data_IF_146573758137
#
_entry.id   IF_146573758137
#
_cell.length_a   1.000
_cell.length_b   1.000
_cell.length_c   1.000
_cell.angle_alpha   90.00
_cell.angle_beta   90.00
_cell.angle_gamma   90.00
#
_symmetry.space_group_name_H-M   'P 1'
#
loop_
_entity.id
_entity.type
_entity.pdbx_description
1 polymer ?
#
# COMPACT_ATOMS: atom_id res chain seq x y z
N UNK A 1 35.85 -23.52 -2.42
CA UNK A 1 34.85 -22.33 -2.03
C UNK A 1 34.55 -23.25 -0.75
N UNK A 2 34.79 -24.05 0.23
CA UNK A 2 34.24 -24.87 1.15
C UNK A 2 34.75 -24.01 3.20
N UNK A 3 35.28 -22.85 2.99
CA UNK A 3 35.99 -22.42 4.19
C UNK A 3 34.79 -21.49 4.72
N UNK A 4 33.58 -20.94 3.91
CA UNK A 4 32.59 -20.24 4.32
C UNK A 4 31.59 -20.99 5.41
N UNK A 5 31.64 -22.39 5.88
CA UNK A 5 30.59 -22.92 6.81
C UNK A 5 31.53 -23.17 8.27
N UNK A 6 32.27 -23.03 8.15
CA UNK A 6 33.07 -23.49 9.61
C UNK A 6 32.91 -22.11 10.34
N UNK A 7 33.13 -20.45 9.86
CA UNK A 7 33.27 -19.26 10.85
C UNK A 7 32.22 -19.28 11.23
N UNK A 8 30.89 -19.06 11.05
CA UNK A 8 29.55 -19.08 11.54
C UNK A 8 29.08 -18.81 13.00
N UNK A 9 29.51 -20.15 14.14
CA UNK A 9 29.28 -20.90 15.09
C UNK A 9 29.65 -19.42 16.16
N UNK A 10 31.05 -18.87 15.57
CA UNK A 10 32.08 -18.02 16.37
C UNK A 10 31.40 -16.95 17.16
N UNK A 11 30.67 -16.05 15.97
CA UNK A 11 30.02 -14.89 16.44
C UNK A 11 29.04 -14.86 16.80
N UNK A 12 28.02 -15.71 17.01
CA UNK A 12 26.51 -15.12 17.29
C UNK A 12 26.58 -15.46 18.95
N UNK A 13 25.91 -14.37 19.14
CA UNK A 13 26.07 -13.96 20.40
C UNK A 13 24.67 -14.99 20.60
N UNK A 14 23.95 -15.55 21.81
CA UNK A 14 22.72 -16.14 22.31
C UNK A 14 21.45 -15.29 21.39
N UNK A 15 21.64 -14.41 21.42
CA UNK A 15 20.31 -13.45 21.29
C UNK A 15 20.14 -13.61 19.45
N UNK A 16 21.09 -13.82 18.61
CA UNK A 16 21.73 -13.84 17.88
C UNK A 16 21.35 -15.24 16.60
N UNK A 17 21.43 -16.05 17.71
CA UNK A 17 21.04 -17.80 17.68
C UNK A 17 20.04 -17.75 17.80
N UNK A 18 19.03 -16.88 18.54
CA UNK A 18 17.26 -17.46 18.84
C UNK A 18 16.92 -17.11 17.35
N UNK A 19 16.96 -15.85 17.39
CA UNK A 19 16.74 -14.89 15.39
C UNK A 19 17.09 -16.22 14.65
N UNK A 20 18.00 -16.66 14.18
CA UNK A 20 18.25 -17.24 13.66
C UNK A 20 17.87 -19.12 13.54
N UNK A 21 17.60 -19.54 14.91
CA UNK A 21 16.31 -20.53 15.81
C UNK A 21 15.58 -20.16 14.89
N UNK A 22 15.08 -19.10 15.16
CA UNK A 22 13.61 -18.69 15.05
C UNK A 22 12.82 -18.64 13.18
N UNK A 23 14.33 -18.98 12.36
CA UNK A 23 14.45 -18.53 10.96
C UNK A 23 13.90 -20.54 10.31
N UNK A 24 14.70 -21.10 11.61
CA UNK A 24 14.33 -22.62 11.52
C UNK A 24 12.66 -22.82 12.50
N UNK A 25 11.83 -22.34 11.77
CA UNK A 25 10.64 -22.33 12.70
C UNK A 25 10.19 -24.28 12.89
N UNK A 26 10.14 -24.86 14.40
CA UNK A 26 9.34 -25.52 14.66
C UNK A 26 8.67 -25.29 15.06
N UNK A 27 7.36 -26.06 14.11
CA UNK A 27 5.97 -26.12 14.48
C UNK A 27 6.15 -26.07 16.01
N UNK A 28 5.34 -25.06 17.02
CA UNK A 28 5.23 -24.92 18.04
C UNK A 28 3.35 -24.83 18.84
N UNK A 29 2.82 -25.26 19.77
CA UNK A 29 1.44 -25.80 20.45
C UNK A 29 1.10 -24.67 19.92
N UNK A 30 0.78 -23.59 19.76
CA UNK A 30 -0.26 -23.00 19.25
C UNK A 30 -0.73 -22.92 17.77
N UNK A 31 0.61 -22.96 17.04
CA UNK A 31 0.31 -23.00 15.22
C UNK A 31 0.50 -24.45 15.24
N UNK A 32 0.35 -25.67 15.71
CA UNK A 32 -0.42 -27.29 15.84
C UNK A 32 -1.72 -27.10 16.14
N UNK A 33 -1.86 -26.33 16.90
CA UNK A 33 -3.64 -26.51 17.70
C UNK A 33 -4.53 -25.60 16.82
N UNK A 34 -4.16 -24.54 15.86
CA UNK A 34 -5.29 -24.40 14.67
C UNK A 34 -4.87 -24.81 13.33
N UNK A 35 -3.88 -25.60 12.76
CA UNK A 35 -4.06 -26.90 11.91
C UNK A 35 -4.86 -28.09 12.19
N UNK A 36 -4.89 -28.26 13.61
CA UNK A 36 -5.76 -29.38 14.47
C UNK A 36 -7.32 -29.31 13.96
N UNK A 37 -7.51 -27.46 14.71
CA UNK A 37 -9.09 -26.91 14.15
C UNK A 37 -8.97 -26.90 13.21
N UNK A 38 -8.36 -26.32 11.97
CA UNK A 38 -8.40 -26.46 10.54
C UNK A 38 -8.78 -27.86 10.05
N UNK A 39 -8.28 -29.17 10.47
CA UNK A 39 -8.45 -30.62 10.16
C UNK A 39 -9.74 -30.63 10.50
N UNK A 40 -10.17 -30.40 11.65
CA UNK A 40 -11.16 -31.25 12.26
C UNK A 40 -12.58 -30.06 11.71
N UNK A 41 -13.14 -28.72 11.59
CA UNK A 41 -13.59 -28.16 11.16
C UNK A 41 -13.92 -27.32 10.56
N UNK A 42 -12.86 -27.86 9.03
CA UNK A 42 -13.22 -27.20 7.50
C UNK A 42 -13.37 -28.53 6.80
N UNK A 43 -13.80 -27.88 5.50
CA UNK A 43 -14.07 -29.29 4.76
C UNK A 43 -12.98 -29.69 3.52
N UNK A 44 -12.66 -30.63 3.22
CA UNK A 44 -11.63 -31.03 2.72
C UNK A 44 -11.20 -29.94 1.98
N UNK A 45 -12.04 -29.70 0.99
CA UNK A 45 -12.00 -28.65 -0.45
C UNK A 45 -11.79 -27.20 0.24
N UNK A 46 -11.75 -27.18 1.64
CA UNK A 46 -11.86 -25.70 2.24
C UNK A 46 -10.41 -24.63 1.57
N UNK A 47 -10.49 -23.93 1.21
CA UNK A 47 -9.49 -23.09 0.24
C UNK A 47 -8.17 -21.81 1.11
N UNK A 48 -7.09 -21.83 1.88
CA UNK A 48 -6.77 -21.37 3.10
C UNK A 48 -5.63 -20.74 2.62
N UNK A 49 -5.64 -19.02 2.85
CA UNK A 49 -4.36 -18.64 2.61
C UNK A 49 -3.76 -18.43 3.71
N UNK A 50 -2.39 -18.35 3.81
CA UNK A 50 -1.35 -17.97 4.66
C UNK A 50 -0.02 -17.70 4.67
N UNK A 51 0.57 -16.90 5.51
CA UNK A 51 2.36 -16.46 5.14
C UNK A 51 3.07 -17.66 4.92
N UNK A 52 4.43 -17.46 4.45
CA UNK A 52 5.34 -18.44 3.56
C UNK A 52 5.66 -19.32 4.48
N UNK A 53 5.60 -19.03 5.82
CA UNK A 53 6.46 -19.88 6.87
C UNK A 53 5.13 -20.85 7.18
N UNK A 54 4.18 -20.39 7.90
CA UNK A 54 2.79 -21.49 8.02
C UNK A 54 2.32 -22.13 7.14
N UNK A 55 1.96 -21.65 5.81
CA UNK A 55 0.98 -21.93 4.80
C UNK A 55 1.66 -23.08 4.88
N UNK A 56 2.70 -23.90 4.33
CA UNK A 56 3.38 -25.30 3.90
C UNK A 56 2.91 -26.25 5.55
N UNK A 57 3.10 -25.88 6.39
CA UNK A 57 3.09 -26.99 7.04
C UNK A 57 1.25 -26.65 7.10
N UNK A 58 0.44 -25.83 7.21
CA UNK A 58 -0.72 -25.82 7.35
C UNK A 58 -1.15 -27.23 6.01
N UNK A 59 -0.62 -26.37 4.83
CA UNK A 59 -1.27 -27.36 3.47
C UNK A 59 -1.24 -28.97 4.08
N UNK A 60 0.33 -29.16 4.57
CA UNK A 60 0.65 -30.55 4.69
C UNK A 60 -0.34 -31.57 5.72
N UNK A 61 -0.31 -31.00 6.87
CA UNK A 61 -0.87 -31.23 8.17
C UNK A 61 -2.12 -31.31 8.39
N UNK A 62 -2.67 -29.82 8.19
CA UNK A 62 -4.23 -29.70 7.78
C UNK A 62 -4.85 -30.50 7.17
N UNK A 63 -4.37 -30.86 5.49
CA UNK A 63 -4.75 -31.20 4.95
C UNK A 63 -5.64 -31.04 3.62
N UNK A 64 -5.60 -29.42 3.76
CA UNK A 64 -6.01 -28.38 3.13
C UNK A 64 -5.31 -28.12 1.67
N UNK A 65 -5.69 -27.59 0.83
CA UNK A 65 -5.42 -26.52 0.02
C UNK A 65 -4.55 -24.97 0.30
N UNK A 66 -3.75 -24.98 0.29
CA UNK A 66 -3.14 -23.73 0.72
C UNK A 66 -2.54 -22.79 -0.27
N UNK A 67 -2.93 -21.43 -0.36
CA UNK A 67 -2.33 -20.47 -0.76
C UNK A 67 -1.56 -19.80 0.30
N UNK A 68 0.06 -20.22 -0.38
CA UNK A 68 1.05 -19.04 0.91
C UNK A 68 2.02 -18.35 0.43
N UNK A 69 1.89 -17.00 0.79
CA UNK A 69 2.16 -16.02 0.90
C UNK A 69 3.78 -16.26 0.09
N UNK A 70 4.57 -17.42 -0.48
CA UNK A 70 5.90 -17.49 -0.81
C UNK A 70 6.74 -16.13 -1.64
N UNK A 71 7.82 -15.57 -0.97
CA UNK A 71 8.45 -14.67 -1.81
C UNK A 71 9.01 -15.43 -3.40
N UNK A 72 8.08 -14.44 -4.69
CA UNK A 72 8.21 -15.16 -5.49
C UNK A 72 9.72 -15.80 -6.12
N UNK A 73 11.16 -14.83 -5.33
CA UNK A 73 12.16 -15.06 -5.62
C UNK A 73 13.04 -16.91 -5.22
N UNK A 74 12.26 -17.41 -4.65
CA UNK A 74 12.10 -19.03 -3.46
C UNK A 74 11.46 -20.13 -4.80
N UNK A 75 11.04 -19.31 -5.63
CA UNK A 75 9.82 -20.65 -6.33
C UNK A 75 10.40 -20.94 -7.90
N UNK A 76 10.10 -21.88 -7.87
CA UNK A 76 11.23 -22.40 -9.14
C UNK A 76 10.37 -22.76 -10.19
N UNK A 77 8.76 -23.54 -9.79
CA UNK A 77 7.92 -23.59 -10.65
C UNK A 77 6.67 -22.76 -11.21
N UNK A 78 6.68 -21.95 -12.43
CA UNK A 78 5.48 -21.45 -12.44
C UNK A 78 4.75 -21.28 -11.98
N UNK A 79 4.06 -22.13 -12.21
CA UNK A 79 2.82 -22.57 -11.50
C UNK A 79 2.29 -22.15 -10.27
N UNK A 80 3.24 -22.13 -9.15
CA UNK A 80 3.66 -21.42 -7.74
C UNK A 80 3.57 -20.45 -7.53
N UNK A 81 3.91 -19.44 -8.70
CA UNK A 81 4.17 -17.58 -8.73
C UNK A 81 2.55 -17.05 -8.46
N UNK A 82 1.49 -17.10 -9.89
CA UNK A 82 0.22 -16.99 -9.09
C UNK A 82 -0.45 -16.63 -7.89
N UNK A 83 -0.47 -17.87 -6.86
CA UNK A 83 -1.61 -18.18 -6.05
C UNK A 83 -0.51 -17.28 -4.79
N UNK A 84 1.21 -17.40 -5.52
CA UNK A 84 1.95 -16.89 -4.03
C UNK A 84 1.53 -15.60 -4.21
N UNK A 85 1.60 -14.91 -5.38
CA UNK A 85 1.01 -13.25 -5.63
C UNK A 85 -0.38 -13.11 -4.84
N UNK A 86 -0.88 -13.67 -5.10
CA UNK A 86 -1.88 -13.36 -4.68
C UNK A 86 -2.28 -13.62 -3.22
N UNK A 87 -1.71 -14.62 -2.44
CA UNK A 87 -1.62 -14.69 -1.10
C UNK A 87 -0.49 -13.41 -0.30
N UNK A 88 0.39 -13.15 -0.98
CA UNK A 88 1.14 -12.14 -0.48
C UNK A 88 -0.02 -10.96 -0.66
N UNK A 89 -0.01 -10.70 -1.48
CA UNK A 89 -0.98 -8.93 -2.05
C UNK A 89 -2.35 -9.18 -1.07
N UNK A 90 -2.94 -10.21 -1.23
CA UNK A 90 -4.01 -10.53 0.08
C UNK A 90 -3.77 -9.99 1.65
N UNK A 91 -2.64 -10.90 2.16
CA UNK A 91 -2.01 -10.54 3.21
C UNK A 91 -1.23 -9.03 3.61
N UNK A 92 -1.29 -8.07 2.21
CA UNK A 92 -0.58 -7.30 2.45
C UNK A 92 -1.32 -5.68 2.17
N UNK A 93 -2.54 -5.45 0.93
CA UNK A 93 -2.90 -4.59 0.91
C UNK A 93 -4.08 -4.89 0.14
N UNK A 94 -5.02 -4.10 0.00
CA UNK A 94 -6.55 -4.03 -1.05
C UNK A 94 -6.57 -4.33 -2.40
N UNK A 95 -5.73 -3.55 -2.89
CA UNK A 95 -5.68 -2.99 -4.84
C UNK A 95 -4.40 -2.65 -4.76
N UNK A 96 -3.77 -3.50 -5.87
CA UNK A 96 -2.80 -2.99 -6.71
C UNK A 96 -2.56 -2.87 -8.06
N UNK A 97 -1.81 -1.58 -8.10
CA UNK A 97 -2.37 -1.62 -9.65
C UNK A 97 -0.40 -1.18 -10.00
N UNK A 98 -0.44 -1.65 -11.64
CA UNK A 98 1.01 -1.62 -11.55
C UNK A 98 1.32 -1.52 -12.93
N UNK A 99 1.50 -0.59 -14.19
CA UNK A 99 1.29 0.01 -15.34
C UNK A 99 3.36 -0.10 -16.10
N UNK A 100 4.09 -1.06 -15.40
CA UNK A 100 5.28 -1.25 -15.70
C UNK A 100 6.24 -0.54 -15.11
N UNK A 101 5.78 1.42 -15.05
CA UNK A 101 6.69 2.42 -14.84
C UNK A 101 6.13 2.95 -13.12
N UNK A 102 5.20 2.43 -12.73
CA UNK A 102 5.00 3.09 -11.36
C UNK A 102 3.88 1.55 -11.13
N UNK A 103 4.07 1.40 -9.35
CA UNK A 103 3.16 1.04 -9.20
C UNK A 103 2.40 1.66 -7.74
N UNK A 104 1.00 1.14 -7.62
CA UNK A 104 0.58 1.52 -6.76
C UNK A 104 -0.56 0.81 -5.73
N UNK A 105 0.29 1.02 -4.22
CA UNK A 105 -0.64 0.22 -3.80
C UNK A 105 -1.78 0.97 -2.46
N UNK A 106 -3.24 0.30 -2.19
CA UNK A 106 -4.24 1.14 -1.99
C UNK A 106 -4.84 0.02 -0.86
N UNK A 107 -4.40 -0.02 0.84
CA UNK A 107 -5.13 -0.22 1.58
C UNK A 107 -6.22 -0.19 1.94
N UNK A 108 -7.04 0.44 1.43
CA UNK A 108 -8.53 1.09 1.49
C UNK A 108 -9.10 1.82 2.77
N UNK A 109 -10.04 1.03 3.11
CA UNK A 109 -11.13 1.30 4.22
C UNK A 109 -10.15 1.27 5.71
N UNK A 110 -9.79 -0.17 5.64
CA UNK A 110 -9.83 -0.73 7.04
C UNK A 110 -8.52 -0.79 8.07
N UNK A 111 -7.78 -0.43 7.56
CA UNK A 111 -6.17 -0.25 8.00
C UNK A 111 -6.16 1.52 7.87
N UNK A 112 -5.50 2.24 9.26
CA UNK A 112 -4.99 3.13 9.04
C UNK A 112 -3.22 3.30 8.24
N UNK A 113 -2.95 2.47 7.60
CA UNK A 113 -1.45 2.54 6.81
C UNK A 113 -1.76 2.80 5.11
N UNK A 114 -0.59 3.24 4.49
CA UNK A 114 -0.45 3.11 3.24
C UNK A 114 -1.59 3.71 2.20
N UNK A 115 -1.98 4.82 2.07
CA UNK A 115 -3.82 4.50 1.70
C UNK A 115 -3.40 6.19 0.85
N UNK A 116 -3.20 6.32 -0.42
CA UNK A 116 -1.96 5.07 -0.68
C UNK A 116 -0.55 5.05 -0.95
N UNK A 117 -0.44 4.36 -0.85
CA UNK A 117 1.68 4.42 -1.63
C UNK A 117 2.18 4.29 -2.53
N UNK A 118 2.89 5.13 -2.78
CA UNK A 118 3.48 5.22 -4.52
C UNK A 118 4.88 4.18 -4.86
N UNK A 119 5.11 3.19 -5.39
CA UNK A 119 6.27 2.88 -5.38
C UNK A 119 7.17 2.96 -6.63
N UNK A 120 8.35 3.34 -6.93
CA UNK A 120 8.85 3.00 -8.39
C UNK A 120 9.67 1.73 -8.54
N UNK A 121 9.35 1.44 -9.88
CA UNK A 121 10.30 0.13 -10.38
C UNK A 121 11.46 0.62 -10.86
N UNK A 122 12.33 -0.59 -9.80
CA UNK A 122 13.77 -0.32 -10.01
C UNK A 122 14.43 -1.25 -10.87
N UNK A 123 15.34 -1.39 -11.99
CA UNK A 123 15.63 -2.06 -12.64
C UNK A 123 16.64 -3.58 -12.22
N UNK A 124 17.02 -3.24 -10.97
CA UNK A 124 18.02 -4.24 -10.07
C UNK A 124 17.21 -4.94 -9.62
N UNK A 125 16.34 -4.73 -9.62
CA UNK A 125 15.24 -5.59 -8.14
C UNK A 125 14.14 -5.84 -8.65
N UNK A 126 12.89 -7.39 -8.30
CA UNK A 126 12.04 -7.09 -8.72
C UNK A 126 10.88 -6.33 -7.92
N UNK A 127 11.64 -6.06 -6.75
CA UNK A 127 10.62 -5.66 -5.96
C UNK A 127 10.56 -4.21 -5.90
N UNK A 128 9.72 -3.72 -6.28
CA UNK A 128 8.87 -1.82 -6.40
C UNK A 128 9.60 -1.11 -4.96
N UNK A 129 10.20 -0.16 -5.28
CA UNK A 129 10.35 0.41 -4.17
C UNK A 129 9.73 1.72 -3.32
N UNK A 130 8.83 1.28 -2.73
CA UNK A 130 8.13 2.09 -1.25
C UNK A 130 8.85 3.96 -1.60
N UNK A 131 8.08 4.83 -1.66
CA UNK A 131 8.76 6.01 -1.84
C UNK A 131 7.73 6.86 -1.50
N UNK A 132 6.43 7.03 -2.05
CA UNK A 132 5.38 7.89 -1.41
C UNK A 132 4.76 7.31 -0.55
N UNK A 133 4.14 7.75 0.90
CA UNK A 133 2.62 7.27 1.56
C UNK A 133 2.03 8.10 2.03
N UNK A 134 0.65 7.93 1.95
CA UNK A 134 -0.27 8.51 3.42
C UNK A 134 -0.48 7.18 4.47
N UNK A 135 -0.89 8.16 5.49
CA UNK A 135 -1.87 7.23 6.49
C UNK A 135 -2.67 7.83 6.66
N UNK A 136 -3.97 7.00 6.78
CA UNK A 136 -5.04 7.89 7.17
C UNK A 136 -5.40 8.27 8.66
N UNK A 137 -4.96 7.59 9.57
CA UNK A 137 -4.91 7.98 10.69
C UNK A 137 -3.98 9.37 10.95
N UNK A 138 -3.30 9.84 10.28
CA UNK A 138 -2.29 11.06 10.00
C UNK A 138 -3.16 12.30 9.69
N UNK A 139 -3.93 11.70 8.26
CA UNK A 139 -4.69 12.69 7.64
C UNK A 139 -6.06 13.31 8.01
N UNK A 140 -5.88 14.62 8.64
CA UNK A 140 -7.17 15.13 8.93
C UNK A 140 -8.32 16.25 8.59
N UNK A 141 -9.23 16.63 8.99
CA UNK A 141 -10.54 17.55 8.47
C UNK A 141 -10.79 18.57 9.34
N UNK A 142 -10.56 19.81 9.51
CA UNK A 142 -11.02 20.20 10.22
C UNK A 142 -12.58 20.79 9.93
N UNK A 143 -13.16 20.87 10.42
CA UNK A 143 -14.69 20.99 10.39
C UNK A 143 -15.50 22.40 11.37
N UNK A 144 -16.11 23.26 10.90
CA UNK A 144 -16.93 24.02 12.15
C UNK A 144 -18.94 23.46 11.51
N UNK A 145 -18.70 22.99 12.41
CA UNK A 145 -20.66 22.47 13.01
C UNK A 145 -21.32 23.55 13.58
N UNK A 146 -22.10 24.29 13.54
CA UNK A 146 -22.39 25.54 13.59
C UNK A 146 -21.82 26.89 14.59
N UNK A 147 -21.57 26.15 15.46
CA UNK A 147 -20.51 27.52 16.31
C UNK A 147 -18.90 26.82 16.52
N UNK A 148 -19.06 25.27 16.44
CA UNK A 148 -18.29 24.43 16.93
C UNK A 148 -16.93 24.07 16.19
N UNK A 149 -15.52 24.04 16.56
CA UNK A 149 -15.17 23.13 15.55
C UNK A 149 -14.32 22.02 15.81
N UNK A 150 -14.81 20.80 14.95
CA UNK A 150 -14.30 19.32 15.46
C UNK A 150 -13.10 18.91 14.35
N UNK A 151 -12.11 17.80 14.87
CA UNK A 151 -11.33 17.54 13.48
C UNK A 151 -11.85 16.17 13.49
N UNK A 152 -11.39 15.46 12.21
CA UNK A 152 -11.94 14.31 12.31
C UNK A 152 -10.92 13.67 11.32
N UNK A 153 -10.02 12.65 11.84
CA UNK A 153 -9.10 11.91 11.10
C UNK A 153 -9.76 11.03 10.53
N UNK A 154 -9.26 10.20 9.24
CA UNK A 154 -9.90 9.41 7.76
C UNK A 154 -9.94 7.99 8.75
N UNK A 155 -9.87 7.93 9.97
CA UNK A 155 -9.95 6.55 10.41
C UNK A 155 -11.26 6.94 11.46
N UNK A 156 -11.78 7.89 11.56
CA UNK A 156 -13.10 8.18 11.78
C UNK A 156 -14.22 8.44 11.15
N UNK A 157 -13.74 7.93 9.60
CA UNK A 157 -14.57 7.85 8.85
C UNK A 157 -15.24 6.22 8.15
N UNK A 158 -16.02 6.01 8.14
CA UNK A 158 -16.74 4.79 7.81
C UNK A 158 -16.93 4.41 6.22
N UNK A 159 -15.97 3.04 5.90
CA UNK A 159 -15.57 2.87 4.48
C UNK A 159 -17.05 2.50 4.00
N UNK A 160 -17.79 3.08 2.87
CA UNK A 160 -19.16 3.02 2.80
C UNK A 160 -19.01 2.21 1.08
N UNK A 161 -17.91 2.57 0.74
CA UNK A 161 -17.60 1.87 -0.56
C UNK A 161 -16.19 1.74 -1.25
N UNK A 162 -15.61 0.74 -1.63
CA UNK A 162 -14.43 0.64 -2.50
C UNK A 162 -14.53 -0.71 -3.79
N UNK A 163 -14.03 0.09 -4.89
CA UNK A 163 -14.08 -0.59 -5.89
C UNK A 163 -12.46 -0.40 -6.93
N UNK A 164 -12.21 -1.22 -7.91
CA UNK A 164 -11.46 -1.04 -8.98
C UNK A 164 -12.41 -0.91 -9.77
N UNK A 165 -12.03 0.20 -11.10
CA UNK A 165 -12.53 0.36 -12.63
C UNK A 165 -11.41 -0.03 -13.52
N UNK A 166 -11.45 -0.78 -14.33
CA UNK A 166 -10.82 -0.79 -15.47
C UNK A 166 -11.32 -0.68 -16.85
N UNK A 167 -10.62 0.05 -17.60
CA UNK A 167 -10.91 0.46 -18.92
C UNK A 167 -9.39 -0.12 -19.70
N UNK A 168 -9.62 0.60 -21.08
CA UNK A 168 -8.24 -0.31 -22.06
C UNK A 168 -7.00 0.14 -21.60
N UNK A 169 -6.95 1.95 -20.90
CA UNK A 169 -5.96 2.76 -21.00
C UNK A 169 -5.93 2.94 -19.68
N UNK A 170 -6.55 2.63 -18.88
CA UNK A 170 -6.45 3.12 -17.42
C UNK A 170 -7.06 1.84 -16.50
N UNK A 171 -6.53 2.03 -14.84
CA UNK A 171 -7.44 1.27 -13.93
C UNK A 171 -7.49 2.45 -12.99
N UNK A 172 -8.34 2.84 -12.20
CA UNK A 172 -8.85 3.26 -11.11
C UNK A 172 -9.28 3.02 -9.73
N UNK A 173 -8.90 3.34 -8.86
CA UNK A 173 -9.41 2.99 -7.55
C UNK A 173 -10.18 3.66 -7.36
N UNK A 174 -11.42 3.21 -6.84
CA UNK A 174 -12.10 4.61 -5.90
C UNK A 174 -12.77 3.63 -4.36
N UNK A 175 -12.29 4.34 -3.31
CA UNK A 175 -12.81 4.49 -1.84
C UNK A 175 -13.59 5.92 -1.59
N UNK A 176 -14.67 5.47 -0.91
CA UNK A 176 -15.79 6.49 -0.25
C UNK A 176 -15.78 6.04 1.40
N UNK A 177 -15.54 7.35 1.97
CA UNK A 177 -15.88 7.20 3.26
C UNK A 177 -16.73 8.25 4.24
N UNK A 178 -17.60 8.13 4.75
CA UNK A 178 -18.37 9.04 5.30
C UNK A 178 -18.79 9.22 6.89
N UNK A 179 -19.45 9.93 7.43
CA UNK A 179 -19.99 10.11 9.13
C UNK A 179 -20.97 10.89 9.27
N UNK A 180 -21.56 11.08 9.81
CA UNK A 180 -22.50 11.88 10.42
C UNK A 180 -22.52 13.48 9.35
N UNK A 181 -21.21 14.35 9.02
CA UNK A 181 -21.14 14.91 8.74
C UNK A 181 -20.52 15.24 7.37
N UNK A 182 -19.59 14.33 6.74
CA UNK A 182 -18.91 14.26 5.68
C UNK A 182 -18.58 13.10 4.38
N UNK A 183 -18.68 13.50 3.63
CA UNK A 183 -18.80 12.75 2.69
C UNK A 183 -16.94 12.85 2.05
N UNK A 184 -16.16 12.13 1.90
CA UNK A 184 -15.28 11.84 1.26
C UNK A 184 -14.77 10.71 0.35
N UNK A 185 -14.29 11.30 -0.96
CA UNK A 185 -14.41 10.65 -2.18
C UNK A 185 -12.58 10.64 -2.52
N UNK A 186 -11.70 9.45 -2.59
CA UNK A 186 -11.03 9.29 -3.31
C UNK A 186 -10.72 8.53 -4.58
N UNK A 187 -9.94 8.69 -5.39
CA UNK A 187 -9.99 7.85 -7.14
C UNK A 187 -8.75 8.61 -6.87
N UNK A 188 -8.24 6.89 -7.47
CA UNK A 188 -6.29 6.51 -7.73
C UNK A 188 -6.61 6.72 -9.17
N UNK A 189 -6.04 6.98 -10.37
CA UNK A 189 -5.80 6.77 -11.69
C UNK A 189 -4.77 6.80 -12.16
N UNK A 190 -4.19 5.55 -12.62
CA UNK A 190 -3.11 4.50 -13.22
C UNK A 190 -3.69 4.55 -14.60
N UNK A 191 -2.84 5.64 -16.09
CA UNK A 191 -2.49 5.40 -17.09
C UNK A 191 -1.47 4.26 -17.58
N UNK A 192 -2.01 3.42 -18.78
CA UNK A 192 -0.99 2.48 -19.13
C UNK A 192 0.41 3.70 -19.82
N UNK A 193 1.45 3.11 -19.53
CA UNK A 193 2.11 4.15 -20.01
C UNK A 193 3.03 5.13 -19.49
N UNK A 194 2.18 5.55 -18.60
CA UNK A 194 2.69 7.21 -18.27
C UNK A 194 3.23 6.51 -16.77
N UNK A 195 4.04 7.56 -16.42
CA UNK A 195 4.26 7.46 -15.12
C UNK A 195 4.32 8.44 -14.24
N UNK A 196 2.82 8.66 -14.32
CA UNK A 196 2.70 9.92 -13.08
C UNK A 196 1.00 9.47 -12.76
N UNK A 197 0.43 9.07 -11.60
CA UNK A 197 -0.54 8.82 -11.08
C UNK A 197 -1.16 9.76 -10.49
N UNK A 198 -2.67 9.91 -11.36
CA UNK A 198 -3.46 10.79 -10.65
C UNK A 198 -4.19 10.12 -9.06
N UNK A 199 -3.98 11.48 -8.27
CA UNK A 199 -4.94 11.11 -7.17
C UNK A 199 -5.97 12.86 -6.96
N UNK A 200 -7.17 12.35 -6.88
CA UNK A 200 -8.20 12.87 -6.69
C UNK A 200 -9.23 12.85 -5.86
N UNK A 201 -9.12 13.85 -4.57
CA UNK A 201 -10.04 13.81 -3.50
C UNK A 201 -10.80 15.36 -3.39
N UNK A 202 -12.68 14.07 -3.19
CA UNK A 202 -13.58 15.26 -2.87
C UNK A 202 -13.94 15.19 -1.55
N UNK A 203 -14.17 16.04 -1.03
CA UNK A 203 -14.61 16.33 0.38
C UNK A 203 -15.24 17.11 0.43
N UNK A 204 -17.06 16.83 0.68
CA UNK A 204 -17.93 17.30 0.95
C UNK A 204 -18.98 17.61 1.84
N UNK A 205 -20.05 18.24 2.28
CA UNK A 205 -20.75 18.06 3.50
C UNK A 205 -22.42 18.70 3.16
N UNK A 206 -23.29 18.00 2.82
CA UNK A 206 -24.43 18.15 2.44
C UNK A 206 -25.41 19.16 3.83
N UNK A 207 -24.49 19.53 4.88
CA UNK A 207 -25.28 20.09 5.78
C UNK A 207 -25.36 20.96 6.01
N UNK A 208 -26.13 21.87 6.20
CA UNK A 208 -26.75 23.62 6.24
C UNK A 208 -25.85 24.13 7.15
N UNK A 209 -25.39 23.20 8.26
CA UNK A 209 -24.85 24.10 9.65
C UNK A 209 -23.24 23.64 9.57
N UNK A 210 -23.05 22.32 8.46
CA UNK A 210 -21.58 22.42 8.45
C UNK A 210 -20.17 23.01 7.16
N UNK A 211 -19.58 23.49 7.92
CA UNK A 211 -18.27 23.88 7.09
C UNK A 211 -17.01 23.30 7.20
N UNK A 212 -16.30 23.44 5.82
CA UNK A 212 -14.91 22.73 5.68
C UNK A 212 -14.32 24.07 5.93
N UNK A 213 -13.23 23.64 6.78
CA UNK A 213 -12.14 25.24 7.39
C UNK A 213 -10.88 24.59 6.51
N UNK A 214 -10.02 23.36 7.00
CA UNK A 214 -8.91 22.66 5.98
C UNK A 214 -8.52 21.38 5.80
N UNK A 215 -8.25 20.71 5.12
CA UNK A 215 -7.78 19.53 5.31
C UNK A 215 -6.39 19.60 5.41
N UNK A 216 -5.66 18.42 5.97
CA UNK A 216 -4.42 18.52 6.00
C UNK A 216 -3.54 16.55 6.03
N UNK A 217 -2.86 16.88 5.19
CA UNK A 217 -2.44 14.98 4.64
C UNK A 217 -0.92 15.31 5.22
N UNK A 218 -0.37 14.00 5.66
CA UNK A 218 1.10 13.83 5.86
C UNK A 218 1.40 12.62 4.83
N UNK A 219 2.18 13.77 4.12
CA UNK A 219 2.95 12.90 2.86
C UNK A 219 4.35 12.10 3.68
N UNK A 220 4.52 10.75 3.66
CA UNK A 220 5.45 10.27 4.31
C UNK A 220 6.07 10.35 2.43
N UNK A 221 7.53 10.81 2.63
CA UNK A 221 8.77 10.26 1.21
C UNK A 221 10.10 10.16 2.08
N UNK A 222 11.11 9.33 1.02
CA UNK A 222 12.24 9.34 1.22
C UNK A 222 12.76 10.41 0.67
N UNK A 223 14.15 10.60 0.92
CA UNK A 223 14.78 11.51 0.19
C UNK A 223 15.19 13.07 0.07
N UNK A 224 15.74 13.78 -0.25
CA UNK A 224 16.29 15.01 -0.14
C UNK A 224 15.13 16.08 -0.63
N UNK A 225 14.26 17.01 0.21
CA UNK A 225 13.40 17.99 -0.82
C UNK A 225 14.12 18.76 -1.88
N UNK A 226 13.78 18.65 -3.00
CA UNK A 226 13.84 19.62 -4.23
C UNK A 226 12.66 20.78 -4.52
N UNK A 227 12.60 21.71 -3.97
CA UNK A 227 11.83 23.05 -4.14
C UNK A 227 11.58 23.48 -5.93
N UNK A 228 10.47 23.28 -6.42
CA UNK A 228 10.05 24.15 -7.66
C UNK A 228 9.07 24.71 -7.20
N UNK A 229 8.25 25.37 -8.56
CA UNK A 229 7.52 26.63 -8.23
C UNK A 229 5.66 25.85 -7.86
N UNK A 230 5.66 24.90 -9.06
CA UNK A 230 4.05 23.90 -9.35
C UNK A 230 4.40 22.54 -8.96
N UNK A 231 5.58 22.28 -8.20
CA UNK A 231 5.72 20.89 -7.76
C UNK A 231 7.09 20.75 -7.03
N UNK A 232 7.08 19.47 -6.32
CA UNK A 232 8.06 19.53 -5.40
C UNK A 232 8.48 17.73 -5.43
N UNK A 233 9.91 17.94 -5.67
CA UNK A 233 10.74 17.05 -6.13
C UNK A 233 11.71 16.42 -4.91
N UNK A 234 11.71 15.37 -4.66
CA UNK A 234 12.33 14.53 -3.70
C UNK A 234 13.19 13.46 -4.34
N UNK A 235 14.66 13.40 -3.72
CA UNK A 235 16.00 12.70 -4.39
C UNK A 235 15.95 11.46 -3.40
N UNK A 236 16.06 10.43 -3.35
CA UNK A 236 16.62 9.09 -2.99
C UNK A 236 18.32 8.94 -3.35
N UNK A 237 19.07 9.52 -2.83
CA UNK A 237 20.15 9.44 -3.81
C UNK A 237 21.03 8.28 -3.97
N UNK A 238 20.75 7.34 -2.23
CA UNK A 238 20.85 5.86 -2.46
C UNK A 238 20.73 5.03 -3.45
N UNK A 239 18.87 5.08 -3.47
CA UNK A 239 18.21 4.25 -4.10
C UNK A 239 18.66 4.63 -5.71
N UNK A 240 19.26 5.82 -5.90
CA UNK A 240 18.59 6.64 -7.07
C UNK A 240 16.84 6.80 -7.64
N UNK A 241 16.30 7.27 -6.66
CA UNK A 241 14.64 7.71 -6.72
C UNK A 241 14.33 9.08 -6.79
N UNK A 242 14.04 9.33 -7.91
CA UNK A 242 13.59 10.84 -7.66
C UNK A 242 11.51 10.32 -7.69
N UNK A 243 11.21 11.32 -6.83
CA UNK A 243 9.35 11.56 -6.46
C UNK A 243 9.53 12.90 -7.07
N UNK A 244 8.25 12.77 -7.79
CA UNK A 244 7.97 14.40 -7.73
C UNK A 244 6.83 14.45 -7.66
N UNK A 245 5.22 15.35 -6.77
CA UNK A 245 4.32 15.94 -7.02
C UNK A 245 3.93 17.01 -7.39
N UNK A 246 2.91 17.37 -8.76
CA UNK A 246 2.50 17.85 -9.40
C UNK A 246 1.08 18.27 -9.15
N UNK A 247 0.68 19.59 -8.32
CA UNK A 247 -0.29 20.14 -8.25
C UNK A 247 -0.92 20.77 -9.13
N UNK A 248 -2.71 20.54 -9.37
CA UNK A 248 -3.50 21.49 -10.00
C UNK A 248 -3.39 22.69 -9.04
N UNK A 249 -3.47 23.79 -9.71
CA UNK A 249 -3.47 25.25 -8.90
C UNK A 249 -4.23 26.08 -8.15
N UNK A 250 -3.96 26.69 -7.66
CA UNK A 250 -4.65 27.27 -6.43
C UNK A 250 -5.03 27.02 -4.99
N UNK A 251 -4.72 25.74 -4.16
CA UNK A 251 -5.30 25.76 -2.70
C UNK A 251 -3.65 25.45 -1.91
N UNK A 252 -2.41 25.29 -2.34
CA UNK A 252 -1.80 24.46 -1.37
C UNK A 252 -0.96 25.41 -0.47
N UNK A 253 -1.09 25.42 0.65
CA UNK A 253 -0.11 25.88 1.62
C UNK A 253 0.55 24.57 1.93
N UNK A 254 2.05 23.82 1.61
CA UNK A 254 2.59 23.20 1.90
C UNK A 254 3.86 23.12 3.65
N UNK A 255 4.06 22.57 4.61
CA UNK A 255 5.14 23.20 5.20
C UNK A 255 5.51 21.89 5.63
N UNK A 256 6.84 21.85 5.63
CA UNK A 256 8.12 20.44 5.71
C UNK A 256 8.27 20.43 7.06
N UNK A 257 7.44 19.35 7.76
CA UNK A 257 7.89 18.55 9.18
C UNK A 257 8.62 17.29 9.66
N UNK A 258 9.89 17.50 10.08
CA UNK A 258 10.83 16.56 9.88
C UNK A 258 11.94 16.70 8.95
N UNK A 259 13.07 16.15 9.00
CA UNK A 259 14.44 16.35 8.41
C UNK A 259 14.89 14.54 8.09
N UNK A 260 14.04 13.78 9.15
CA UNK A 260 14.64 12.89 9.42
C UNK A 260 14.05 11.69 8.31
N UNK A 261 14.93 10.34 7.63
CA UNK A 261 14.13 10.35 6.73
C UNK A 261 13.44 8.22 7.34
N UNK A 262 12.29 8.16 7.11
CA UNK A 262 11.29 8.84 6.44
C UNK A 262 11.23 10.18 6.37
N UNK A 263 11.29 11.16 5.29
CA UNK A 263 10.60 12.56 6.03
C UNK A 263 8.84 12.82 6.12
N UNK A 264 8.62 13.70 6.62
CA UNK A 264 7.06 14.12 6.55
C UNK A 264 7.00 15.50 6.19
N UNK A 265 6.01 15.17 5.12
CA UNK A 265 5.97 16.72 4.20
C UNK A 265 4.12 16.90 4.38
N UNK A 266 4.04 18.00 5.35
CA UNK A 266 2.22 18.53 4.99
C UNK A 266 1.73 19.20 4.21
N UNK A 267 0.85 18.64 3.51
CA UNK A 267 -0.06 19.36 2.29
C UNK A 267 -1.38 19.77 3.42
N UNK A 268 -1.59 20.81 3.39
CA UNK A 268 -3.10 22.12 3.76
C UNK A 268 -3.33 22.52 2.66
N UNK A 269 -4.58 22.23 2.77
CA UNK A 269 -5.73 22.83 1.67
C UNK A 269 -6.73 23.61 2.91
N UNK A 270 -6.89 25.14 2.30
CA UNK A 270 -7.63 25.71 2.65
C UNK A 270 -9.35 25.55 2.30
N UNK A 271 -10.03 25.52 3.05
CA UNK A 271 -11.65 24.91 2.08
C UNK A 271 -12.03 26.75 2.45
N UNK A 272 -11.56 27.51 2.94
CA UNK A 272 -12.25 28.75 2.84
C UNK A 272 -13.82 29.06 3.30
N UNK A 273 -15.11 28.03 4.60
CA UNK A 273 -15.47 27.38 5.01
C UNK A 273 -16.59 26.97 3.66
N UNK A 274 -15.89 26.48 2.63
CA UNK A 274 -16.81 26.33 1.71
C UNK A 274 -17.75 24.72 2.19
N UNK A 275 -18.68 24.42 1.43
CA UNK A 275 -18.95 22.74 2.11
C UNK A 275 -18.76 21.28 0.58
N UNK A 276 -17.82 21.82 -0.11
CA UNK A 276 -17.30 21.15 -1.31
C UNK A 276 -15.56 21.42 -1.28
N UNK A 277 -15.10 20.81 -2.17
CA UNK A 277 -13.91 21.01 -1.87
C UNK A 277 -13.03 19.69 -2.92
N UNK A 278 -12.32 19.92 -3.97
CA UNK A 278 -11.91 18.99 -5.25
C UNK A 278 -10.22 19.06 -4.74
N UNK A 279 -9.42 18.18 -4.74
CA UNK A 279 -8.02 18.59 -4.18
C UNK A 279 -7.40 17.71 -5.68
N UNK A 280 -6.64 17.74 -6.72
CA UNK A 280 -6.25 17.12 -7.73
C UNK A 280 -4.56 17.29 -7.55
N UNK A 281 -3.70 15.54 -7.55
CA UNK A 281 -2.50 15.59 -7.54
C UNK A 281 -2.23 14.43 -8.69
N UNK A 282 -1.35 14.71 -9.13
CA UNK A 282 -0.19 13.87 -9.99
C UNK A 282 0.97 13.43 -9.48
N UNK A 283 1.39 11.86 -8.86
CA UNK A 283 2.78 11.75 -8.34
C UNK A 283 3.02 10.70 -9.46
N UNK A 284 4.31 11.04 -9.48
CA UNK A 284 5.80 10.39 -10.38
C UNK A 284 6.73 9.80 -9.23
N UNK A 285 7.08 8.25 -9.64
CA UNK A 285 8.62 8.21 -8.57
C UNK A 285 8.82 6.79 -9.64
N UNK A 286 10.33 7.40 -9.54
CA UNK A 286 10.71 6.91 -11.00
C UNK A 286 12.61 6.87 -10.77
N UNK A 287 12.91 5.82 -11.25
CA UNK A 287 14.84 5.59 -11.09
C UNK A 287 15.52 6.87 -12.07
N UNK A 288 16.22 7.00 -11.28
CA UNK A 288 17.28 7.93 -12.04
C UNK A 288 18.51 7.23 -12.27
N UNK A 289 19.20 8.14 -13.51
CA UNK A 289 20.67 7.65 -13.68
C UNK A 289 21.66 7.40 -12.38
N UNK A 290 22.56 6.14 -12.78
CA UNK A 290 23.67 5.69 -11.21
C UNK A 290 24.73 6.34 -11.96
N UNK A 291 24.84 7.51 -13.06
CA UNK A 291 25.92 7.72 -13.69
C UNK A 291 26.87 8.52 -12.13
N UNK A 292 27.86 7.82 -11.75
CA UNK A 292 28.75 8.86 -11.26
C UNK A 292 29.16 10.01 -11.25
N UNK A 293 29.48 11.02 -12.45
CA UNK A 293 29.84 11.95 -13.02
C UNK A 293 28.83 12.93 -12.45
N UNK A 294 27.22 12.44 -12.40
CA UNK A 294 26.25 13.26 -12.16
C UNK A 294 26.67 13.71 -10.62
N UNK A 295 26.93 12.75 -10.08
CA UNK A 295 26.44 12.87 -8.25
C UNK A 295 27.89 13.40 -7.56
N UNK A 296 29.31 13.71 -8.68
CA UNK A 296 30.43 14.37 -8.27
C UNK A 296 30.45 15.50 -7.42
N UNK A 297 29.19 16.50 -7.80
CA UNK A 297 28.94 17.71 -7.16
C UNK A 297 27.54 18.10 -6.79
N UNK A 298 27.37 18.68 -6.02
CA UNK A 298 26.28 19.08 -5.35
C UNK A 298 25.14 19.77 -6.62
N UNK A 299 25.99 20.85 -7.24
CA UNK A 299 25.79 21.67 -8.61
C UNK A 299 25.14 20.58 -9.89
N UNK A 300 26.27 19.80 -10.22
CA UNK A 300 26.03 18.98 -11.22
C UNK A 300 24.73 17.96 -11.01
N UNK A 301 24.65 17.31 -10.09
CA UNK A 301 23.48 16.46 -9.22
C UNK A 301 21.82 17.47 -9.60
N UNK A 302 22.10 19.04 -9.24
CA UNK A 302 20.58 19.62 -8.74
C UNK A 302 20.52 19.98 -10.40
N UNK A 303 21.45 20.42 -10.82
CA UNK A 303 21.29 20.41 -12.66
C UNK A 303 20.53 19.33 -13.43
N UNK A 304 21.00 18.14 -13.07
CA UNK A 304 20.15 17.18 -13.75
C UNK A 304 19.27 16.80 -13.13
N UNK A 305 18.93 16.66 -11.81
CA UNK A 305 17.58 16.51 -11.27
C UNK A 305 16.43 17.53 -11.62
N UNK A 306 17.00 18.63 -11.51
CA UNK A 306 15.58 19.64 -12.11
C UNK A 306 15.47 20.14 -13.60
N UNK A 307 16.50 19.33 -14.02
CA UNK A 307 16.09 19.17 -15.54
C UNK A 307 14.80 18.37 -16.12
N UNK A 308 15.10 17.49 -15.49
CA UNK A 308 14.15 16.37 -15.24
C UNK A 308 12.53 16.64 -14.71
N UNK A 309 12.89 17.04 -13.55
CA UNK A 309 11.56 17.80 -12.98
C UNK A 309 10.59 18.80 -13.56
N UNK A 310 11.72 19.72 -14.36
CA UNK A 310 10.98 21.02 -15.16
C UNK A 310 10.29 19.79 -16.47
N UNK A 311 11.15 19.02 -17.09
CA UNK A 311 10.42 18.12 -18.05
C UNK A 311 9.70 17.40 -17.81
N UNK A 312 8.86 16.98 -16.47
CA UNK A 312 7.92 16.39 -16.09
C UNK A 312 6.84 17.30 -16.24
N UNK A 313 6.73 18.61 -15.39
CA UNK A 313 6.04 19.70 -15.33
C UNK A 313 5.23 19.80 -16.75
N UNK A 314 5.49 19.40 -17.91
CA UNK A 314 5.46 19.80 -19.81
C UNK A 314 5.05 18.65 -20.39
N UNK A 315 4.96 17.23 -19.55
CA UNK A 315 4.97 16.36 -20.52
C UNK A 315 4.31 14.95 -19.49
N UNK A 316 4.07 15.44 -17.96
CA UNK A 316 3.80 14.26 -16.89
C UNK A 316 2.68 13.33 -17.48
N UNK A 317 1.77 13.75 -18.47
CA UNK A 317 0.69 12.80 -19.29
C UNK A 317 1.17 12.00 -20.39
N UNK A 318 2.67 12.20 -20.64
CA UNK A 318 2.79 11.67 -22.32
C UNK A 318 3.37 9.97 -21.78
N UNK A 319 2.79 9.40 -22.69
CA UNK A 319 2.79 7.93 -22.56
C UNK A 319 4.26 7.58 -23.31
N UNK A 320 4.97 7.13 -22.49
CA UNK A 320 5.84 6.88 -22.80
C UNK A 320 6.57 4.91 -22.91
N UNK A 321 5.50 4.18 -22.72
CA UNK A 321 5.43 2.70 -23.09
C UNK A 321 4.00 2.39 -23.67
N UNK A 322 3.92 1.15 -24.36
CA UNK A 322 2.73 0.48 -24.56
C UNK A 322 2.51 -0.57 -23.46
N UNK A 323 2.66 -0.64 -22.06
CA UNK A 323 2.70 -2.03 -21.69
C UNK A 323 1.30 -1.83 -20.88
N UNK A 324 1.02 -2.70 -20.76
CA UNK A 324 -0.65 -3.47 -20.39
C UNK A 324 -0.16 -2.90 -18.77
N UNK A 325 -1.96 -2.93 -17.99
CA UNK A 325 -1.77 -2.96 -16.62
C UNK A 325 -2.03 -3.79 -16.24
N UNK A 326 -1.61 -4.38 -15.33
CA UNK A 326 -1.74 -5.46 -14.05
C UNK A 326 -2.28 -4.78 -12.92
N UNK A 327 -3.30 -5.39 -12.55
CA UNK A 327 -3.98 -5.06 -11.20
C UNK A 327 -4.48 -6.32 -10.37
N UNK A 328 -4.40 -5.73 -8.69
CA UNK A 328 -5.08 -7.03 -8.46
C UNK A 328 -6.29 -6.64 -7.18
N UNK A 329 -7.08 -6.69 -7.25
CA UNK A 329 -8.31 -6.45 -6.44
C UNK A 329 -8.33 -7.85 -5.64
N UNK A 330 -8.59 -7.44 -3.98
CA UNK A 330 -8.52 -8.49 -2.96
C UNK A 330 -9.92 -9.18 -3.05
N UNK A 331 -11.27 -9.12 -3.40
CA UNK A 331 -12.17 -9.01 -3.74
C UNK A 331 -12.27 -10.25 -4.81
N UNK A 332 -11.84 -9.47 -5.74
CA UNK A 332 -11.64 -10.78 -7.18
C UNK A 332 -10.92 -12.01 -6.60
N UNK A 333 -9.83 -11.63 -6.29
CA UNK A 333 -8.99 -12.61 -5.46
C UNK A 333 -9.83 -13.74 -4.66
N UNK A 334 -10.24 -13.19 -3.78
CA UNK A 334 -11.50 -14.51 -2.91
C UNK A 334 -12.07 -14.63 -3.86
N UNK A 335 -12.94 -14.58 -4.56
CA UNK A 335 -13.67 -15.15 -5.58
C UNK A 335 -13.13 -15.85 -6.74
N UNK A 336 -11.87 -15.71 -7.60
CA UNK A 336 -10.93 -16.44 -8.34
C UNK A 336 -10.40 -18.05 -7.80
N UNK A 337 -10.02 -17.69 -6.80
CA UNK A 337 -9.14 -18.47 -6.44
C UNK A 337 -10.63 -19.04 -4.87
N UNK A 338 -11.43 -18.87 -4.98
CA UNK A 338 -12.54 -19.71 -4.29
C UNK A 338 -12.22 -19.91 -2.97
N UNK A 339 -11.26 -18.79 -1.85
CA UNK A 339 -10.76 -18.70 -0.98
C UNK A 339 -11.80 -18.52 0.60
N UNK A 340 -11.77 -19.65 1.19
CA UNK A 340 -12.47 -19.97 2.19
C UNK A 340 -12.14 -19.77 3.58
N UNK A 341 -10.52 -19.04 3.78
CA UNK A 341 -9.95 -19.40 5.13
C UNK A 341 -9.10 -18.38 4.87
N UNK A 342 -8.61 -17.38 6.09
CA UNK A 342 -7.52 -16.65 5.88
C UNK A 342 -6.53 -16.97 7.49
N UNK A 343 -5.56 -17.46 7.53
CA UNK A 343 -4.99 -17.62 8.62
C UNK A 343 -3.99 -16.88 8.61
N UNK A 344 -4.35 -15.86 9.76
CA UNK A 344 -3.33 -14.48 9.48
C UNK A 344 -2.51 -14.43 11.19
N UNK A 345 -1.10 -14.63 11.01
CA UNK A 345 -0.20 -14.38 11.71
C UNK A 345 0.56 -12.80 12.24
N UNK A 346 0.56 -12.43 11.22
CA UNK A 346 0.75 -10.73 11.30
C UNK A 346 -0.66 -9.99 11.85
N UNK A 347 0.21 -9.51 13.10
CA UNK A 347 -0.94 -8.14 13.87
C UNK A 347 -0.99 -6.85 12.94
N UNK A 348 -0.26 -6.59 12.12
CA UNK A 348 -0.27 -5.84 11.31
C UNK A 348 -1.40 -5.40 10.37
N UNK A 349 -1.51 -6.90 9.58
CA UNK A 349 -2.57 -6.96 8.91
C UNK A 349 -3.84 -7.30 9.77
N UNK A 350 -3.64 -7.93 10.82
CA UNK A 350 -4.85 -8.37 11.64
C UNK A 350 -6.51 -7.44 11.33
N UNK A 351 -5.95 -6.06 11.91
CA UNK A 351 -7.36 -4.99 11.73
C UNK A 351 -8.18 -5.07 10.56
N UNK A 352 -7.40 -5.47 9.37
CA UNK A 352 -7.97 -5.31 7.98
C UNK A 352 -9.13 -6.29 8.29
N UNK A 353 -9.20 -7.34 8.40
CA UNK A 353 -9.74 -8.64 8.49
C UNK A 353 -10.93 -8.85 9.72
N UNK A 354 -10.56 -7.86 10.39
CA UNK A 354 -11.61 -7.42 11.50
C UNK A 354 -12.23 -6.61 11.43
N UNK A 355 -12.19 -5.62 10.57
CA UNK A 355 -13.11 -4.43 10.33
C UNK A 355 -13.73 -4.94 8.98
N UNK A 356 -13.26 -5.34 8.12
CA UNK A 356 -14.03 -6.12 6.75
C UNK A 356 -15.11 -6.61 6.84
N UNK A 357 -16.48 -6.60 7.43
CA UNK A 357 -17.96 -7.18 7.11
C UNK A 357 -17.85 -8.48 6.42
N UNK A 358 -17.34 -8.96 5.10
CA UNK A 358 -17.00 -10.06 4.15
C UNK A 358 -16.08 -11.18 5.10
N UNK A 359 -15.36 -10.88 6.31
CA UNK A 359 -14.45 -11.65 7.21
C UNK A 359 -15.12 -11.79 8.42
N UNK A 360 -15.41 -13.13 8.79
CA UNK A 360 -15.97 -13.61 10.37
C UNK A 360 -14.73 -14.29 11.25
N UNK A 361 -13.74 -14.05 12.13
CA UNK A 361 -13.09 -14.12 12.98
C UNK A 361 -13.64 -15.82 13.80
N UNK A 362 -13.06 -17.23 13.46
CA UNK A 362 -13.25 -18.47 14.03
C UNK A 362 -13.20 -19.25 14.66
N UNK A 363 -11.37 -18.78 14.88
CA UNK A 363 -10.38 -19.35 15.75
C UNK A 363 -9.44 -18.36 16.09
N UNK A 364 -8.95 -18.06 16.92
CA UNK A 364 -8.03 -17.28 17.28
C UNK A 364 -7.05 -17.73 18.86
N UNK A 365 -5.63 -17.85 18.74
CA UNK A 365 -4.42 -17.89 19.81
C UNK A 365 -3.68 -17.07 19.67
N UNK A 366 -3.01 -17.50 20.77
CA UNK A 366 -1.54 -16.48 20.89
C UNK A 366 -0.76 -16.19 19.61
N UNK A 367 -0.59 -17.14 18.39
CA UNK A 367 -0.35 -17.02 17.14
C UNK A 367 -0.86 -16.81 15.99
N UNK A 368 -2.02 -17.52 16.05
CA UNK A 368 -3.07 -17.30 14.19
C UNK A 368 -4.53 -17.11 14.71
N UNK A 369 -4.74 -16.37 13.66
CA UNK A 369 -6.37 -16.18 13.70
C UNK A 369 -6.60 -16.62 12.27
N UNK A 370 -8.08 -17.07 12.74
CA UNK A 370 -8.29 -17.75 11.22
C UNK A 370 -9.49 -16.80 11.26
N UNK A 371 -9.32 -16.28 9.83
CA UNK A 371 -10.84 -16.00 9.51
C UNK A 371 -11.63 -16.41 8.16
N UNK A 372 -12.79 -16.88 8.67
CA UNK A 372 -13.89 -17.27 7.67
C UNK A 372 -14.12 -16.44 6.77
N UNK A 373 -14.37 -16.70 5.27
CA UNK A 373 -14.47 -15.53 3.94
C UNK A 373 -16.43 -15.84 3.75
N UNK A 374 -16.57 -14.58 4.25
CA UNK A 374 -18.31 -14.50 3.72
C UNK A 374 -18.30 -14.81 2.50
N UNK A 375 -18.78 -15.63 1.12
CA UNK A 375 -18.59 -15.59 0.09
C UNK A 375 -19.75 -14.63 -0.78
N UNK A 376 -21.04 -14.22 0.46
CA UNK A 376 -22.01 -13.66 0.09
C UNK A 376 -21.43 -12.08 -0.56
N UNK A 377 -20.27 -11.58 0.44
CA UNK A 377 -20.31 -10.24 -0.22
C UNK A 377 -18.99 -10.40 -1.44
N UNK A 378 -18.49 -11.44 -2.21
CA UNK A 378 -17.42 -11.05 -2.65
C UNK A 378 -17.88 -12.65 -4.37
N UNK A 379 -19.04 -12.42 -4.50
CA UNK A 379 -19.63 -13.18 -5.66
C UNK A 379 -19.24 -11.98 -6.82
N UNK A 380 -19.00 -12.33 -7.96
CA UNK A 380 -18.78 -11.46 -9.30
C UNK A 380 -20.23 -11.75 -9.65
N UNK A 381 -21.24 -10.42 -9.71
CA UNK A 381 -22.28 -10.15 -10.66
C UNK A 381 -21.90 -10.80 -11.99
#
# INVERSE_FOLDING_TARGET
MILSFFALPIFLTPFQGRTIQSFYQVMNDPGYETISWAKENTHNDSIFVSDAHYGWWLSGFAQRPTLSAVDPQFLTLEREFEPAQVANNLLDTNYVVDNGLIQVREDGGYIGRHNPMFLAKLNWTYFPYPFFHFNNAENTILVKIDKRYELFDLMQLETSEMRIQNSSNQVSIQIKKSNDYLNYTQNITVYSGVRFVDLSIIIESDLLNVSIINANYLLHTKGELLEIENSVGFIDQGSKVLGQIIFDENQLRYTQVTVENPSGFYLTYLFNEKNNLKIDLSFGVFSVSDDPEIYQTEESRNNYLMQILYSNLLSYQEVLTNSTIEFFSYSEAISDWNISYVACRDFAIFPKFVADPGFHLVFINDEVAVFRVNSYFYKKE
#
